data_IF_493629745879
#
_entry.id   IF_493629745879
#
_cell.length_a   1.000
_cell.length_b   1.000
_cell.length_c   1.000
_cell.angle_alpha   90.00
_cell.angle_beta   90.00
_cell.angle_gamma   90.00
#
_symmetry.space_group_name_H-M   'P 1'
#
loop_
_entity.id
_entity.type
_entity.pdbx_description
1 polymer ?
#
# COMPACT_ATOMS: atom_id res chain seq x y z
N UNK A 1 12.66 12.88 21.42
CA UNK A 1 10.84 13.12 21.79
C UNK A 1 10.11 11.91 20.92
N UNK A 2 8.98 11.77 21.27
CA UNK A 2 8.12 11.23 21.50
C UNK A 2 6.63 11.69 20.29
N UNK A 3 5.66 11.27 20.11
CA UNK A 3 4.91 11.57 19.46
C UNK A 3 3.69 10.20 19.90
N UNK A 4 2.59 11.02 20.24
CA UNK A 4 1.04 9.68 20.44
C UNK A 4 -0.09 10.80 19.40
N UNK A 5 -0.06 9.42 18.65
CA UNK A 5 -1.32 9.62 17.75
C UNK A 5 -2.44 8.51 17.75
N UNK A 6 -3.45 8.84 17.57
CA UNK A 6 -4.68 8.37 17.88
C UNK A 6 -5.10 8.53 15.98
N UNK A 7 -5.34 7.25 15.70
CA UNK A 7 -6.39 6.62 14.13
C UNK A 7 -7.81 6.90 14.15
N UNK A 8 -8.60 6.96 13.16
CA UNK A 8 -10.21 7.17 13.24
C UNK A 8 -10.77 5.75 13.59
N UNK A 9 -9.76 4.57 13.13
CA UNK A 9 -10.87 3.09 14.33
C UNK A 9 -10.67 3.22 15.75
N UNK A 10 -9.63 4.21 16.46
CA UNK A 10 -9.31 4.07 17.60
C UNK A 10 -8.05 3.07 18.34
N UNK A 11 -7.23 3.33 17.47
CA UNK A 11 -6.09 2.87 18.06
C UNK A 11 -5.13 3.55 17.96
N UNK A 12 -4.56 3.89 19.20
CA UNK A 12 -3.09 4.55 19.14
C UNK A 12 -1.61 4.22 19.14
N UNK A 13 -0.76 5.09 18.55
CA UNK A 13 0.20 4.11 18.19
C UNK A 13 1.53 5.64 18.50
N UNK A 14 2.84 4.90 19.08
CA UNK A 14 3.91 5.69 19.75
C UNK A 14 4.76 5.79 18.65
N UNK A 15 5.51 6.98 18.26
CA UNK A 15 6.85 7.45 17.45
C UNK A 15 7.56 7.74 18.15
N UNK A 16 8.88 7.13 18.23
CA UNK A 16 10.38 7.20 19.18
C UNK A 16 11.06 7.64 18.29
N UNK A 17 11.77 8.68 17.99
CA UNK A 17 13.12 9.17 17.81
C UNK A 17 13.92 8.74 18.26
N UNK A 18 14.75 8.11 17.93
CA UNK A 18 16.18 7.54 18.70
C UNK A 18 17.87 8.15 18.05
N UNK A 19 18.68 8.44 18.43
CA UNK A 19 19.60 8.62 18.12
C UNK A 19 20.45 7.53 18.12
N UNK A 20 21.10 6.67 17.30
CA UNK A 20 21.96 6.00 17.22
C UNK A 20 23.46 6.43 16.80
N UNK A 21 24.36 5.79 17.97
CA UNK A 21 25.80 5.99 17.06
C UNK A 21 26.28 5.09 16.37
N UNK A 22 26.77 5.87 15.58
CA UNK A 22 27.18 5.04 14.28
C UNK A 22 26.86 5.37 12.96
N UNK A 23 28.15 5.23 12.38
CA UNK A 23 27.79 5.79 10.54
C UNK A 23 27.23 4.87 9.74
N UNK A 24 26.19 4.90 8.67
CA UNK A 24 25.22 4.12 8.23
C UNK A 24 26.92 3.52 7.01
N UNK A 25 27.15 2.29 6.86
CA UNK A 25 27.63 1.39 6.36
C UNK A 25 27.89 1.96 4.96
N UNK A 26 28.76 2.03 4.08
CA UNK A 26 29.21 2.50 2.98
C UNK A 26 28.17 1.88 1.94
N UNK A 27 27.13 1.91 0.93
CA UNK A 27 27.07 1.63 -0.18
C UNK A 27 27.63 0.20 -0.84
N UNK A 28 27.30 -0.94 -0.79
CA UNK A 28 27.99 -1.85 -1.66
C UNK A 28 28.31 -1.67 -3.07
N UNK A 29 29.30 -1.93 -3.74
CA UNK A 29 29.60 -1.82 -5.62
C UNK A 29 28.47 -2.50 -5.73
N UNK A 30 27.98 -1.90 -6.76
CA UNK A 30 26.91 -2.81 -7.55
C UNK A 30 27.70 -3.80 -8.21
N UNK A 31 27.36 -4.84 -8.09
CA UNK A 31 27.82 -6.54 -9.03
C UNK A 31 26.32 -6.81 -9.40
N UNK A 32 26.60 -7.31 -11.12
CA UNK A 32 25.21 -7.60 -11.46
C UNK A 32 24.28 -9.00 -10.90
N UNK A 33 25.81 -9.80 -10.95
CA UNK A 33 25.67 -10.87 -10.18
C UNK A 33 25.02 -10.80 -8.53
N UNK A 34 24.85 -10.25 -8.17
CA UNK A 34 24.01 -9.73 -6.90
C UNK A 34 23.07 -9.08 -6.80
N UNK A 35 22.88 -8.50 -8.00
CA UNK A 35 21.39 -7.12 -8.03
C UNK A 35 20.74 -8.25 -8.83
N UNK A 36 19.57 -7.31 -8.37
CA UNK A 36 17.93 -7.76 -9.01
C UNK A 36 16.97 -6.46 -9.61
N UNK A 37 16.66 -6.82 -10.12
CA UNK A 37 15.49 -5.85 -10.76
C UNK A 37 14.20 -6.44 -10.40
N UNK A 38 13.36 -4.94 -9.69
CA UNK A 38 11.80 -5.24 -9.11
C UNK A 38 11.06 -4.24 -10.20
N UNK A 39 10.35 -5.08 -10.64
CA UNK A 39 9.17 -4.47 -11.98
C UNK A 39 7.70 -4.48 -11.03
N UNK A 40 7.07 -3.05 -10.76
CA UNK A 40 5.89 -3.29 -9.69
C UNK A 40 4.66 -3.15 -10.71
N UNK A 41 3.72 -4.14 -10.74
CA UNK A 41 2.42 -3.81 -11.39
C UNK A 41 1.16 -4.03 -11.22
N UNK A 42 0.39 -3.87 -11.68
CA UNK A 42 -1.29 -4.26 -11.17
C UNK A 42 -1.70 -5.72 -10.89
N UNK A 43 -1.31 -6.31 -12.20
CA UNK A 43 -1.99 -8.21 -12.00
C UNK A 43 -0.71 -9.00 -11.32
N UNK A 44 0.56 -8.14 -11.07
CA UNK A 44 1.55 -9.46 -9.95
C UNK A 44 2.04 -8.07 -9.76
N UNK A 45 1.89 -7.88 -8.02
CA UNK A 45 2.74 -7.11 -7.33
C UNK A 45 4.09 -7.03 -7.31
N UNK A 46 4.63 -7.90 -7.65
CA UNK A 46 6.32 -7.62 -8.14
C UNK A 46 6.88 -8.55 -9.25
N UNK A 47 7.41 -8.38 -10.07
CA UNK A 47 8.00 -9.25 -11.06
C UNK A 47 9.44 -9.00 -10.97
N UNK A 48 10.58 -9.93 -10.67
CA UNK A 48 11.62 -9.77 -10.53
C UNK A 48 12.29 -10.21 -11.87
N UNK A 49 13.97 -10.05 -11.81
CA UNK A 49 14.38 -10.08 -12.98
C UNK A 49 14.90 -11.73 -13.02
N UNK A 50 14.84 -12.41 -12.17
CA UNK A 50 15.24 -13.78 -11.91
C UNK A 50 13.92 -14.62 -12.89
N UNK A 51 12.66 -14.01 -13.31
CA UNK A 51 11.70 -14.21 -13.67
C UNK A 51 10.61 -14.94 -12.57
N UNK A 52 10.51 -15.03 -11.00
CA UNK A 52 9.64 -14.53 -10.21
C UNK A 52 9.05 -13.59 -10.04
N UNK A 53 7.38 -14.19 -9.85
CA UNK A 53 6.34 -13.39 -9.98
C UNK A 53 5.64 -13.44 -8.68
N UNK A 54 4.94 -12.29 -8.14
CA UNK A 54 4.50 -12.39 -6.90
C UNK A 54 3.22 -11.48 -7.08
N UNK A 55 1.91 -12.92 -7.27
CA UNK A 55 0.52 -12.25 -8.07
C UNK A 55 0.30 -11.12 -6.93
N UNK A 56 -0.89 -10.69 -7.71
CA UNK A 56 -2.00 -9.43 -6.89
C UNK A 56 -2.68 -10.85 -6.37
N UNK A 57 -3.12 -10.28 -4.73
CA UNK A 57 -4.23 -10.84 -3.87
C UNK A 57 -5.56 -10.55 -4.04
N UNK A 58 -6.23 -11.69 -4.45
CA UNK A 58 -7.64 -11.29 -4.92
C UNK A 58 -8.36 -11.24 -2.98
N UNK A 59 -7.41 -11.42 -1.98
CA UNK A 59 -8.18 -11.94 -0.96
C UNK A 59 -8.74 -9.97 -0.37
N UNK A 60 -8.49 -9.34 -1.22
CA UNK A 60 -9.15 -7.82 -1.04
C UNK A 60 -10.28 -7.06 -1.18
N UNK A 61 -10.74 -8.08 -2.34
CA UNK A 61 -11.83 -8.05 -2.90
C UNK A 61 -13.07 -8.15 -2.16
N UNK A 62 -12.92 -9.17 -1.13
CA UNK A 62 -14.01 -9.64 0.05
C UNK A 62 -14.47 -8.10 1.17
N UNK A 63 -12.89 -7.82 1.22
CA UNK A 63 -12.65 -6.84 2.43
C UNK A 63 -13.37 -5.53 1.94
N UNK A 64 -12.86 -5.02 0.05
CA UNK A 64 -13.35 -3.70 -0.44
C UNK A 64 -14.91 -3.98 -0.46
N UNK A 65 -15.85 -4.85 -0.94
CA UNK A 65 -16.90 -5.23 -1.07
C UNK A 65 -18.07 -4.80 0.76
N UNK A 66 -17.10 -5.55 1.43
CA UNK A 66 -17.42 -5.12 2.81
C UNK A 66 -17.52 -3.20 3.30
N UNK A 67 -16.29 -2.75 3.14
CA UNK A 67 -16.09 -1.38 2.86
C UNK A 67 -16.88 -0.71 2.15
N UNK A 68 -17.07 -1.01 1.23
CA UNK A 68 -18.21 -0.61 0.39
C UNK A 68 -19.86 -0.37 0.92
N UNK A 69 -19.94 -1.23 1.33
CA UNK A 69 -21.33 -1.82 2.32
C UNK A 69 -21.47 -0.68 3.72
N UNK A 70 -20.52 -0.58 4.10
CA UNK A 70 -20.22 -0.01 5.39
C UNK A 70 -19.93 1.68 4.79
N UNK A 71 -19.70 2.08 4.07
CA UNK A 71 -19.65 3.40 3.69
C UNK A 71 -21.15 3.56 2.97
N UNK A 72 -21.52 2.95 2.26
CA UNK A 72 -23.64 3.29 1.74
C UNK A 72 -24.17 2.98 3.24
N UNK A 73 -23.77 2.53 4.36
CA UNK A 73 -24.73 2.57 5.62
C UNK A 73 -24.28 4.07 6.28
N UNK A 74 -23.03 4.51 6.22
CA UNK A 74 -22.49 5.90 7.01
C UNK A 74 -23.31 6.76 6.08
N UNK A 75 -23.43 6.68 4.46
CA UNK A 75 -23.81 7.45 3.62
C UNK A 75 -25.50 8.20 4.09
N UNK A 76 -25.78 7.15 4.50
CA UNK A 76 -27.43 6.95 4.74
C UNK A 76 -28.34 7.73 6.00
N UNK A 77 -26.58 7.82 7.11
CA UNK A 77 -27.04 8.34 8.52
C UNK A 77 -26.87 9.69 8.72
N UNK A 78 -27.60 10.74 9.42
CA UNK A 78 -27.92 12.05 9.46
C UNK A 78 -26.07 12.31 10.76
N UNK A 79 -25.69 12.58 9.83
CA UNK A 79 -24.17 13.37 9.95
C UNK A 79 -23.98 14.21 11.72
N UNK A 80 -23.39 13.73 12.42
CA UNK A 80 -23.32 14.13 14.10
C UNK A 80 -23.81 13.32 14.70
N UNK A 81 -24.99 12.47 14.58
CA UNK A 81 -25.63 11.71 14.96
C UNK A 81 -25.11 10.22 15.64
N UNK A 82 -25.46 9.77 16.86
CA UNK A 82 -24.71 8.74 17.76
C UNK A 82 -24.73 7.51 16.61
N UNK A 83 -25.80 7.21 16.03
CA UNK A 83 -25.79 6.35 14.75
C UNK A 83 -25.08 6.44 13.42
N UNK A 84 -24.84 7.32 13.31
CA UNK A 84 -23.40 7.87 12.38
C UNK A 84 -22.03 7.63 12.76
N UNK A 85 -21.85 8.05 14.23
CA UNK A 85 -20.91 7.62 14.90
C UNK A 85 -20.42 6.22 14.74
N UNK A 86 -21.43 5.61 15.74
CA UNK A 86 -20.90 4.51 15.43
C UNK A 86 -20.57 3.75 14.19
N UNK A 87 -21.66 3.79 13.14
CA UNK A 87 -20.86 3.57 11.48
C UNK A 87 -19.71 4.44 10.94
N UNK A 88 -19.25 5.38 11.05
CA UNK A 88 -17.90 6.02 11.16
C UNK A 88 -16.36 5.21 11.62
N UNK A 89 -16.63 4.70 13.00
CA UNK A 89 -15.97 3.57 13.35
C UNK A 89 -15.90 2.35 12.71
N UNK A 90 -17.27 2.14 12.28
CA UNK A 90 -17.11 0.66 11.10
C UNK A 90 -16.73 0.80 9.97
N UNK A 91 -16.73 1.69 9.72
CA UNK A 91 -15.86 2.14 8.45
C UNK A 91 -14.50 2.05 8.35
N UNK A 92 -13.83 3.13 9.41
CA UNK A 92 -12.40 3.27 10.10
C UNK A 92 -11.81 1.82 10.35
N UNK A 93 -12.54 1.02 10.82
CA UNK A 93 -11.87 0.18 11.28
C UNK A 93 -11.65 -1.05 10.06
N UNK A 94 -12.47 -1.03 8.89
CA UNK A 94 -12.62 -1.84 7.88
C UNK A 94 -11.25 -1.29 6.66
N UNK A 95 -11.29 0.37 7.07
CA UNK A 95 -10.11 0.48 6.13
C UNK A 95 -8.68 -0.05 6.80
N UNK A 96 -8.77 0.40 8.21
CA UNK A 96 -7.87 -0.03 9.08
C UNK A 96 -7.42 -1.62 8.39
N UNK A 97 -8.37 -2.29 8.55
CA UNK A 97 -8.06 -4.40 7.92
C UNK A 97 -7.71 -4.22 6.84
N UNK A 98 -7.84 -3.19 5.65
CA UNK A 98 -7.56 -3.46 4.34
C UNK A 98 -6.15 -3.11 3.92
N UNK A 99 -6.22 -1.86 5.29
CA UNK A 99 -4.50 -1.41 5.25
C UNK A 99 -3.51 -1.99 5.72
N UNK A 100 -3.74 -3.05 7.08
CA UNK A 100 -2.84 -4.08 7.42
C UNK A 100 -2.53 -5.24 6.37
N UNK A 101 -3.83 -5.52 5.59
CA UNK A 101 -4.04 -6.83 5.07
C UNK A 101 -2.59 -6.47 3.93
N UNK A 102 -2.71 -5.19 3.38
CA UNK A 102 -1.95 -5.01 2.01
C UNK A 102 -0.77 -4.48 2.80
N UNK A 103 -0.12 -4.21 3.30
CA UNK A 103 0.68 -4.25 4.26
C UNK A 103 1.73 -5.39 4.98
N UNK A 104 0.93 -5.99 5.20
CA UNK A 104 1.07 -7.57 5.33
C UNK A 104 1.64 -8.09 4.30
N UNK A 105 0.82 -8.19 3.17
CA UNK A 105 1.69 -8.60 1.74
C UNK A 105 2.44 -8.31 1.35
N UNK A 106 2.98 -7.21 0.99
CA UNK A 106 4.00 -6.32 0.76
C UNK A 106 4.96 -6.82 1.52
N UNK A 107 5.10 -6.53 3.25
CA UNK A 107 6.16 -6.92 3.87
C UNK A 107 6.44 -8.59 3.49
N UNK A 108 5.69 -9.52 3.56
CA UNK A 108 5.63 -10.95 2.69
C UNK A 108 6.70 -11.37 1.51
N UNK A 109 6.35 -10.02 0.65
CA UNK A 109 6.91 -10.11 -0.63
C UNK A 109 8.16 -9.39 -0.08
N UNK A 110 8.49 -8.41 0.87
CA UNK A 110 9.82 -8.11 0.85
C UNK A 110 10.84 -8.77 1.64
N UNK A 111 10.25 -9.91 2.63
CA UNK A 111 10.94 -10.99 3.52
C UNK A 111 11.32 -11.77 2.63
N UNK A 112 10.41 -12.29 1.38
CA UNK A 112 11.10 -13.50 0.78
C UNK A 112 12.53 -12.65 -0.57
N UNK A 113 12.37 -11.32 -0.93
CA UNK A 113 13.38 -10.93 -1.65
C UNK A 113 14.38 -10.88 -0.79
N UNK A 114 14.08 -10.39 0.37
CA UNK A 114 15.94 -10.25 1.11
C UNK A 114 15.97 -11.73 1.71
N UNK A 115 15.28 -12.74 2.10
CA UNK A 115 15.73 -13.78 2.27
C UNK A 115 16.37 -14.78 1.34
N UNK A 116 16.42 -13.93 -0.18
CA UNK A 116 17.73 -14.33 -1.41
C UNK A 116 18.71 -14.01 -1.80
N UNK A 117 19.16 -13.09 -0.44
CA UNK A 117 20.40 -12.70 -0.17
C UNK A 117 20.92 -11.65 -1.44
N UNK A 118 20.19 -10.93 -2.04
CA UNK A 118 20.44 -10.17 -3.32
C UNK A 118 21.34 -9.09 -2.19
N UNK A 119 22.43 -8.19 -2.78
CA UNK A 119 22.92 -7.27 -2.39
C UNK A 119 22.71 -5.71 -2.55
N UNK A 120 22.13 -5.82 -4.14
CA UNK A 120 21.46 -4.55 -4.49
C UNK A 120 19.86 -4.87 -5.17
N UNK A 121 19.30 -3.97 -5.09
CA UNK A 121 17.72 -4.06 -4.99
C UNK A 121 17.74 -2.67 -6.33
N UNK A 122 17.41 -3.26 -7.37
CA UNK A 122 17.00 -2.09 -7.98
C UNK A 122 15.52 -2.17 -8.55
N UNK A 123 15.02 -0.73 -8.31
CA UNK A 123 13.82 -0.22 -8.00
C UNK A 123 13.41 0.45 -9.43
N UNK A 124 12.21 0.67 -10.40
CA UNK A 124 11.69 1.61 -11.37
C UNK A 124 11.27 2.59 -10.39
N UNK A 125 11.98 4.00 -10.89
CA UNK A 125 11.04 5.19 -10.05
C UNK A 125 9.29 5.86 -11.17
N UNK A 126 8.61 4.98 -10.24
CA UNK A 126 7.13 5.23 -11.10
C UNK A 126 6.96 6.31 -10.38
N UNK A 127 6.36 7.41 -11.64
CA UNK A 127 6.13 8.40 -11.14
C UNK A 127 4.38 8.54 -11.38
N UNK A 128 3.91 8.59 -10.51
CA UNK A 128 2.11 8.43 -10.16
C UNK A 128 1.60 9.52 -11.71
N UNK A 129 2.38 10.40 -11.15
CA UNK A 129 1.92 11.49 -12.35
C UNK A 129 1.89 10.92 -13.73
N UNK A 130 2.47 10.19 -14.44
CA UNK A 130 3.23 9.81 -15.81
C UNK A 130 2.24 8.83 -16.19
N UNK A 131 1.07 8.83 -15.77
CA UNK A 131 0.13 8.27 -16.17
C UNK A 131 -0.12 6.56 -16.01
N UNK A 132 0.47 5.99 -14.96
CA UNK A 132 0.43 4.80 -14.21
C UNK A 132 -1.44 4.33 -13.43
N UNK A 133 -2.08 5.35 -13.25
CA UNK A 133 -3.31 5.20 -12.97
C UNK A 133 -4.67 5.76 -13.97
N UNK A 134 -4.12 5.98 -15.41
CA UNK A 134 -5.15 6.15 -16.49
C UNK A 134 -6.22 5.28 -16.25
N UNK A 135 -7.16 5.93 -15.70
CA UNK A 135 -8.51 4.70 -15.95
C UNK A 135 -9.17 4.81 -17.27
N UNK A 136 -8.72 3.88 -18.39
CA UNK A 136 -9.07 3.65 -19.59
C UNK A 136 -10.93 2.75 -19.20
N UNK A 137 -11.45 4.00 -19.69
CA UNK A 137 -13.17 3.44 -19.24
C UNK A 137 -13.30 3.13 -20.65
N UNK A 138 -13.49 1.66 -20.68
CA UNK A 138 -14.43 0.98 -22.09
C UNK A 138 -15.40 1.48 -22.22
N UNK A 139 -15.31 2.23 -23.47
CA UNK A 139 -16.89 3.00 -24.04
C UNK A 139 -16.43 3.48 -25.23
N UNK A 140 -17.85 3.79 -25.91
CA UNK A 140 -17.64 5.06 -27.10
C UNK A 140 -16.92 6.67 -26.59
N UNK A 141 -16.63 6.79 -25.69
CA UNK A 141 -16.19 7.82 -25.29
C UNK A 141 -15.17 7.79 -24.51
N UNK A 142 -13.66 7.18 -24.84
CA UNK A 142 -12.65 7.45 -24.29
C UNK A 142 -11.86 8.71 -24.19
N UNK A 143 -12.38 9.29 -23.33
CA UNK A 143 -12.15 10.61 -22.39
C UNK A 143 -10.83 10.23 -21.31
N UNK A 144 -9.51 10.12 -21.73
CA UNK A 144 -8.15 9.89 -21.20
C UNK A 144 -8.51 10.63 -19.54
N UNK A 145 -9.47 10.57 -18.07
CA UNK A 145 -9.24 11.31 -17.34
C UNK A 145 -7.81 11.04 -16.74
N UNK A 146 -6.89 12.14 -17.03
CA UNK A 146 -5.63 12.44 -16.52
C UNK A 146 -6.53 12.96 -15.28
N UNK A 147 -6.27 12.59 -13.70
CA UNK A 147 -5.93 12.68 -12.74
C UNK A 147 -4.87 14.31 -12.63
N UNK A 148 -5.35 15.42 -12.93
CA UNK A 148 -4.43 16.71 -12.48
C UNK A 148 -5.02 17.29 -11.49
N UNK A 149 -4.26 17.15 -10.14
CA UNK A 149 -4.24 18.13 -9.23
C UNK A 149 -5.16 17.38 -8.34
#
# INVERSE_FOLDING_TARGET
TCTISRNPAGEYYVSIIVETEGSYPEPPAIKPETAVGIDAGVKNLAILSDGQKFPASDKFRKSERHLAHLQRILSRRTKGGKNWEKARVKVARAQNRIRNQRNDLINNVVADIIKKGYKTICVENLSIKDGMLQDKKHGKHNKQKTFSQ
#
